data_IF_664404591103
#
_entry.id   IF_664404591103
#
_cell.length_a   1.000
_cell.length_b   1.000
_cell.length_c   1.000
_cell.angle_alpha   90.00
_cell.angle_beta   90.00
_cell.angle_gamma   90.00
#
_symmetry.space_group_name_H-M   'P 1'
#
loop_
_entity.id
_entity.type
_entity.pdbx_description
1 polymer ?
#
# COMPACT_ATOMS: atom_id res chain seq x y z
N UNK A 1 -14.05 25.70 6.68
CA UNK A 1 -14.17 24.29 6.08
C UNK A 1 -14.61 23.47 7.47
N UNK A 2 -15.76 22.83 7.09
CA UNK A 2 -16.19 21.71 8.43
C UNK A 2 -15.07 20.25 8.19
N UNK A 3 -14.20 20.51 9.05
CA UNK A 3 -13.40 18.98 8.71
C UNK A 3 -14.78 18.36 8.95
N UNK A 4 -14.69 16.80 7.77
CA UNK A 4 -15.58 16.41 7.69
C UNK A 4 -15.02 14.93 8.81
N UNK A 5 -15.83 14.40 9.48
CA UNK A 5 -15.37 13.37 10.58
C UNK A 5 -14.87 11.84 9.45
N UNK A 6 -13.72 11.80 9.74
CA UNK A 6 -12.97 10.35 8.94
C UNK A 6 -13.77 9.08 9.36
N UNK A 7 -14.58 8.88 9.45
CA UNK A 7 -15.16 8.00 9.40
C UNK A 7 -14.20 6.48 8.70
N UNK A 8 -14.27 5.32 9.20
CA UNK A 8 -13.97 4.54 8.68
C UNK A 8 -14.22 3.87 7.49
N UNK A 9 -15.86 3.65 7.25
CA UNK A 9 -16.24 3.45 6.31
C UNK A 9 -15.89 4.07 4.97
N UNK A 10 -15.99 5.63 5.12
CA UNK A 10 -15.19 6.66 4.08
C UNK A 10 -14.01 6.33 3.59
N UNK A 11 -13.01 6.16 5.11
CA UNK A 11 -11.47 5.88 4.82
C UNK A 11 -11.54 4.62 3.57
N UNK A 12 -11.91 3.87 3.55
CA UNK A 12 -11.88 2.25 3.27
C UNK A 12 -12.58 2.69 2.01
N UNK A 13 -13.93 2.56 1.50
CA UNK A 13 -14.14 3.43 0.28
C UNK A 13 -13.30 4.68 -0.47
N UNK A 14 -12.88 5.35 -0.05
CA UNK A 14 -11.93 6.51 -0.64
C UNK A 14 -10.85 5.54 -0.70
N UNK A 15 -10.10 4.78 -0.29
CA UNK A 15 -8.25 4.60 -0.34
C UNK A 15 -8.81 3.07 -1.62
N UNK A 16 -10.21 2.19 -1.50
CA UNK A 16 -10.51 1.49 -2.85
C UNK A 16 -10.70 1.68 -3.97
N UNK A 17 -11.26 3.33 -4.06
CA UNK A 17 -11.92 3.59 -5.51
C UNK A 17 -10.75 4.20 -5.82
N UNK A 18 -9.50 4.94 -5.23
CA UNK A 18 -8.58 5.55 -5.67
C UNK A 18 -7.54 4.13 -6.13
N UNK A 19 -7.50 3.41 -5.74
CA UNK A 19 -6.41 2.30 -5.84
C UNK A 19 -5.63 2.13 -5.19
N UNK A 20 -5.53 2.78 -4.29
CA UNK A 20 -4.09 3.06 -3.20
C UNK A 20 -4.28 1.90 -1.69
N UNK A 21 -3.52 0.95 -2.63
CA UNK A 21 -3.48 -0.45 -2.01
C UNK A 21 -2.42 -0.49 -1.10
N UNK A 22 -1.49 0.86 -0.88
CA UNK A 22 -0.12 0.78 -0.30
C UNK A 22 -0.05 2.36 0.18
N UNK A 23 0.29 3.00 1.10
CA UNK A 23 0.29 4.13 1.87
C UNK A 23 1.16 4.38 2.92
N UNK A 24 2.06 5.20 3.24
CA UNK A 24 2.26 5.69 4.51
C UNK A 24 1.91 6.53 5.04
N UNK A 25 1.99 6.94 6.16
CA UNK A 25 1.58 8.28 7.44
C UNK A 25 1.82 9.43 6.50
N UNK A 26 2.63 9.48 6.16
CA UNK A 26 2.37 10.94 5.67
C UNK A 26 1.69 10.78 4.25
N UNK A 27 1.52 9.98 3.07
CA UNK A 27 0.60 9.55 1.94
C UNK A 27 -0.30 9.91 2.28
N UNK A 28 -1.16 9.02 3.44
CA UNK A 28 -2.55 9.00 4.29
C UNK A 28 -2.54 10.71 5.20
N UNK A 29 -1.82 11.39 5.71
CA UNK A 29 -1.92 12.49 6.31
C UNK A 29 -2.11 13.54 5.29
N UNK A 30 -1.65 13.63 3.87
CA UNK A 30 -1.60 14.31 2.31
C UNK A 30 -3.00 14.04 1.52
N UNK A 31 -3.49 12.68 2.03
CA UNK A 31 -4.58 12.47 1.15
C UNK A 31 -6.15 13.01 1.64
N UNK A 32 -6.11 12.41 3.20
CA UNK A 32 -6.67 13.75 3.83
C UNK A 32 -7.06 14.75 4.44
N UNK A 33 -5.91 15.21 3.95
CA UNK A 33 -5.36 16.79 4.27
C UNK A 33 -5.47 17.19 5.72
N UNK A 34 -5.23 16.05 6.88
CA UNK A 34 -5.07 15.94 8.39
C UNK A 34 -3.00 15.81 8.47
N UNK A 35 -3.32 16.01 9.96
CA UNK A 35 -1.95 16.71 10.28
C UNK A 35 -1.06 14.88 10.77
N UNK A 36 0.12 14.95 10.70
CA UNK A 36 0.70 13.96 10.58
C UNK A 36 0.43 12.81 12.08
N UNK A 37 0.25 13.45 12.98
CA UNK A 37 0.05 12.84 14.29
C UNK A 37 -1.31 12.02 14.25
N UNK A 38 -2.65 13.30 13.35
CA UNK A 38 -3.45 12.71 13.52
C UNK A 38 -3.71 11.38 12.54
N UNK A 39 -3.22 11.28 11.13
CA UNK A 39 -3.21 9.98 10.49
C UNK A 39 -2.41 8.81 11.26
N UNK A 40 -1.21 9.20 11.98
CA UNK A 40 -0.82 7.99 12.45
C UNK A 40 -1.50 7.46 13.90
N UNK A 41 -2.57 8.50 14.30
CA UNK A 41 -3.82 8.11 15.27
C UNK A 41 -4.97 6.93 14.41
N UNK A 42 -5.10 7.53 13.43
CA UNK A 42 -6.58 7.09 12.55
C UNK A 42 -5.48 5.40 11.30
N UNK A 43 -4.64 5.70 11.03
CA UNK A 43 -3.79 4.01 10.62
C UNK A 43 -3.43 3.36 11.86
N UNK A 44 -3.60 3.91 13.46
CA UNK A 44 -3.65 2.87 13.94
C UNK A 44 -4.39 1.96 14.84
N UNK A 45 -5.58 2.61 14.40
CA UNK A 45 -6.64 2.18 14.44
C UNK A 45 -7.40 1.06 13.37
N UNK A 46 -7.18 1.21 12.23
CA UNK A 46 -7.38 0.80 10.84
C UNK A 46 -6.81 -0.32 11.07
N UNK A 47 -5.46 -0.72 11.83
CA UNK A 47 -4.15 -1.37 11.70
C UNK A 47 -4.70 -2.36 13.12
N UNK A 48 -5.64 -1.78 13.96
CA UNK A 48 -6.01 -2.79 15.37
C UNK A 48 -7.45 -3.34 14.81
N UNK A 49 -8.12 -2.71 13.60
CA UNK A 49 -9.15 -3.41 13.56
C UNK A 49 -9.31 -4.42 12.33
N UNK A 50 -8.02 -4.49 12.14
CA UNK A 50 -7.40 -5.11 10.46
C UNK A 50 -7.68 -4.85 9.19
N UNK A 51 -8.25 -3.89 9.29
CA UNK A 51 -8.09 -2.92 7.94
C UNK A 51 -7.43 -2.92 7.21
N UNK A 52 -6.32 -2.70 8.01
CA UNK A 52 -5.16 -2.43 7.11
C UNK A 52 -3.57 -3.45 7.61
N UNK A 53 -2.33 -3.83 6.96
CA UNK A 53 -1.48 -4.60 7.82
C UNK A 53 -0.31 -3.67 7.60
N UNK A 54 0.47 -3.64 8.28
CA UNK A 54 1.89 -2.95 8.52
C UNK A 54 2.92 -4.66 7.56
N UNK A 55 3.30 -3.71 6.41
CA UNK A 55 4.34 -4.96 5.61
C UNK A 55 5.45 -4.43 6.29
N UNK A 56 5.60 -3.11 6.52
CA UNK A 56 7.74 -2.80 6.63
C UNK A 56 7.00 -1.33 7.91
N UNK A 57 7.58 -0.90 8.88
CA UNK A 57 7.71 0.05 9.31
C UNK A 57 7.19 0.83 8.70
N UNK A 58 5.87 2.15 9.41
CA UNK A 58 5.73 3.05 8.90
C UNK A 58 4.87 2.79 7.31
N UNK A 59 4.65 1.52 7.19
CA UNK A 59 4.34 1.30 5.33
C UNK A 59 3.09 0.44 5.59
N UNK A 60 1.78 0.43 4.87
CA UNK A 60 0.83 0.17 5.54
C UNK A 60 -0.06 -0.36 3.96
N UNK A 61 -0.71 -1.54 4.50
CA UNK A 61 -1.33 -1.93 3.01
C UNK A 61 -2.92 -2.52 3.32
N UNK A 62 -3.92 -2.30 2.15
CA UNK A 62 -5.34 -3.07 2.19
C UNK A 62 -5.23 -4.30 3.15
N UNK A 63 -5.61 -5.02 4.41
CA UNK A 63 -5.79 -6.12 4.09
C UNK A 63 -6.33 -6.91 3.18
N UNK A 64 -6.18 -8.33 2.77
CA UNK A 64 -6.24 -9.50 2.31
C UNK A 64 -4.94 -8.92 0.59
N UNK A 65 -3.89 -7.74 0.81
CA UNK A 65 -2.76 -7.37 -0.26
C UNK A 65 -1.59 -7.78 0.26
N UNK A 66 -1.32 -7.74 1.26
CA UNK A 66 -0.43 -8.42 2.34
C UNK A 66 -0.20 -9.84 1.26
N UNK A 67 -0.33 -10.96 0.89
CA UNK A 67 0.15 -11.82 -0.07
C UNK A 67 0.40 -11.44 -1.35
N UNK A 68 0.45 -10.18 -2.13
CA UNK A 68 0.80 -9.86 -3.05
C UNK A 68 2.02 -9.48 -3.20
N UNK A 69 3.05 -10.13 -3.95
CA UNK A 69 4.43 -10.06 -3.72
C UNK A 69 4.96 -8.98 -4.44
N UNK A 70 4.34 -8.65 -5.35
CA UNK A 70 4.16 -6.86 -6.51
C UNK A 70 3.93 -5.76 -5.47
N UNK A 71 3.06 -6.28 -4.73
CA UNK A 71 2.78 -4.86 -3.75
C UNK A 71 3.33 -5.00 -2.86
N UNK A 72 3.92 -6.23 -2.01
CA UNK A 72 5.45 -5.96 -1.21
C UNK A 72 6.38 -5.65 -2.04
N UNK A 73 6.68 -6.03 -2.71
CA UNK A 73 8.31 -5.28 -3.46
C UNK A 73 8.15 -4.07 -3.91
N UNK A 74 7.49 -3.85 -4.71
CA UNK A 74 7.79 -2.64 -5.27
C UNK A 74 7.02 -1.34 -4.67
N UNK A 75 6.25 -1.54 -3.04
CA UNK A 75 6.29 -0.26 -2.09
C UNK A 75 7.56 -0.72 -0.97
N UNK A 76 7.85 -1.56 -1.14
CA UNK A 76 9.10 -1.53 0.19
C UNK A 76 10.24 -0.60 -0.30
N UNK A 77 10.27 -0.32 -1.77
CA UNK A 77 11.56 0.49 -2.09
C UNK A 77 11.03 1.68 -2.94
N UNK A 78 11.48 2.75 -2.54
CA UNK A 78 11.20 4.14 -3.41
C UNK A 78 12.26 4.69 -3.67
N UNK A 79 12.75 5.22 -5.12
CA UNK A 79 11.92 5.05 -6.25
C UNK A 79 11.91 2.88 -6.18
N UNK A 80 11.11 2.49 -6.81
CA UNK A 80 10.77 0.66 -7.35
C UNK A 80 10.71 0.92 -8.87
N UNK A 81 11.45 -0.03 -9.77
CA UNK A 81 10.70 -0.90 -10.43
C UNK A 81 10.90 -2.28 -10.54
N UNK A 82 9.84 -2.87 -11.82
CA UNK A 82 10.33 -4.40 -11.82
C UNK A 82 11.42 -4.51 -12.26
N UNK A 83 12.03 -5.46 -12.04
CA UNK A 83 13.23 -5.73 -12.88
C UNK A 83 13.50 -7.03 -13.68
N UNK A 84 14.86 -7.63 -13.93
CA UNK A 84 15.34 -8.70 -14.56
C UNK A 84 13.91 -9.64 -15.45
N UNK A 85 14.25 -10.48 -14.58
CA UNK A 85 13.29 -11.77 -14.99
C UNK A 85 11.67 -11.55 -14.71
N UNK A 86 11.58 -10.75 -13.82
CA UNK A 86 10.31 -10.67 -13.59
C UNK A 86 9.44 -9.51 -14.52
N UNK A 87 10.44 -8.77 -14.93
CA UNK A 87 9.70 -7.48 -16.30
C UNK A 87 9.83 -8.56 -16.89
N UNK A 88 10.85 -9.38 -18.24
CA UNK A 88 10.86 -10.47 -18.95
C UNK A 88 9.37 -11.22 -18.51
N UNK A 89 8.90 -11.38 -17.50
CA UNK A 89 7.49 -12.38 -17.62
C UNK A 89 6.06 -11.17 -17.72
N UNK A 90 6.40 -9.77 -16.95
CA UNK A 90 5.59 -9.65 -17.16
C UNK A 90 4.91 -8.77 -18.60
N UNK A 91 5.96 -8.68 -19.48
CA UNK A 91 6.28 -8.24 -20.66
C UNK A 91 5.78 -9.59 -21.82
N UNK A 92 5.73 -11.25 -21.15
CA UNK A 92 5.15 -12.10 -21.94
C UNK A 92 6.46 -12.13 -23.09
N UNK A 93 8.17 -12.15 -22.78
CA UNK A 93 9.12 -12.25 -22.87
C UNK A 93 9.46 -13.63 -22.84
N UNK A 94 9.30 -14.36 -21.87
CA UNK A 94 9.29 -15.84 -21.23
C UNK A 94 7.96 -15.93 -20.48
N UNK A 95 7.89 -17.26 -21.24
CA UNK A 95 6.26 -18.08 -20.67
C UNK A 95 6.19 -18.83 -19.27
N UNK A 96 7.34 -18.78 -18.82
CA UNK A 96 7.21 -18.91 -17.04
C UNK A 96 8.08 -18.37 -16.40
N UNK A 97 7.51 -17.85 -15.19
CA UNK A 97 7.92 -17.22 -14.06
C UNK A 97 8.71 -18.70 -12.94
N UNK A 98 9.17 -19.24 -12.88
CA UNK A 98 10.02 -20.21 -12.00
C UNK A 98 10.67 -19.93 -10.85
N UNK A 99 10.46 -18.79 -10.09
CA UNK A 99 10.58 -18.32 -9.17
C UNK A 99 9.88 -17.88 -7.65
N UNK A 100 10.59 -17.96 -6.59
CA UNK A 100 9.33 -17.39 -5.61
C UNK A 100 9.76 -16.56 -5.42
N UNK A 101 10.76 -15.41 -5.87
CA UNK A 101 11.01 -14.30 -5.90
C UNK A 101 10.56 -13.37 -6.28
N UNK A 102 10.28 -12.04 -6.31
CA UNK A 102 10.35 -10.93 -7.57
C UNK A 102 11.32 -9.97 -7.21
N UNK A 103 11.89 -9.88 -8.60
CA UNK A 103 12.99 -8.86 -8.31
C UNK A 103 12.44 -7.46 -8.71
N UNK A 104 12.57 -6.53 -7.71
CA UNK A 104 12.46 -5.09 -7.42
C UNK A 104 13.85 -4.41 -7.40
N UNK A 105 14.03 -3.38 -8.09
CA UNK A 105 15.37 -2.62 -8.09
C UNK A 105 14.98 -0.76 -7.84
#
# INVERSE_FOLDING_TARGET
MRKARLTREYILGYLKEKGRQFFTVEDFASMFHITPNYAAQVVLRLKRGGEVVEVEKGKYVLSGMEEDPFVIGCFSVDPSYISFKTALYIHGLIDKYEEEEVYVA
#
